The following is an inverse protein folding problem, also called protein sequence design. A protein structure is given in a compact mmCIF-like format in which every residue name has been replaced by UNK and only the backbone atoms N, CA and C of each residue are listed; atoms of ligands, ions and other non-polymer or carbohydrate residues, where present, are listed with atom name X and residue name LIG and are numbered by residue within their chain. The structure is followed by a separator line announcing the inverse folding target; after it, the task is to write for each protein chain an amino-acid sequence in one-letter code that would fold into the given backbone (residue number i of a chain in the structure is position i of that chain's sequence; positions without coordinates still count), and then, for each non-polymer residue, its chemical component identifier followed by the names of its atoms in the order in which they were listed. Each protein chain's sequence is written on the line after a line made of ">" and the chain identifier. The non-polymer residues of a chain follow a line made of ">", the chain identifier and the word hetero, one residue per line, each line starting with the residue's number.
data_IF_632977359389
#
_entry.id   IF_632977359389
#
_cell.length_a   1.000
_cell.length_b   1.000
_cell.length_c   1.000
_cell.angle_alpha   90.00
_cell.angle_beta   90.00
_cell.angle_gamma   90.00
#
_symmetry.space_group_name_H-M   'P 1'
#
loop_
_entity.id
_entity.type
_entity.pdbx_description
1 polymer ?
#
# COMPACT_ATOMS: atom_id res chain seq x y z
N UNK A 1 -45.90 -35.81 -36.00
CA UNK A 1 -45.06 -34.15 -36.31
C UNK A 1 -44.78 -33.32 -34.79
N UNK A 2 -44.78 -34.27 -33.70
CA UNK A 2 -44.84 -33.62 -32.38
C UNK A 2 -44.20 -33.46 -31.59
N UNK A 3 -43.15 -34.22 -31.61
CA UNK A 3 -42.08 -34.78 -30.79
C UNK A 3 -41.10 -33.69 -31.27
N UNK A 4 -40.23 -33.34 -32.46
CA UNK A 4 -39.34 -32.22 -32.94
C UNK A 4 -39.60 -30.83 -32.44
N UNK A 5 -41.21 -30.43 -32.17
CA UNK A 5 -40.66 -28.74 -31.38
C UNK A 5 -40.77 -28.92 -30.01
N UNK A 6 -41.32 -30.51 -29.26
CA UNK A 6 -40.88 -30.18 -27.71
C UNK A 6 -38.92 -30.20 -27.32
N UNK A 7 -38.47 -30.64 -28.36
CA UNK A 7 -37.28 -30.55 -27.83
C UNK A 7 -35.95 -29.58 -28.34
N UNK A 8 -36.93 -28.57 -28.94
CA UNK A 8 -36.33 -27.12 -28.95
C UNK A 8 -36.47 -26.14 -27.94
N UNK A 9 -37.31 -26.46 -27.49
CA UNK A 9 -37.46 -24.88 -26.02
C UNK A 9 -37.03 -25.79 -24.99
N UNK A 10 -36.69 -27.17 -24.39
CA UNK A 10 -35.66 -27.48 -23.58
C UNK A 10 -34.07 -26.93 -23.75
N UNK A 11 -34.14 -26.43 -24.89
CA UNK A 11 -32.11 -25.93 -24.84
C UNK A 11 -32.18 -24.56 -24.90
N UNK A 12 -33.12 -23.94 -24.59
CA UNK A 12 -33.07 -22.41 -24.85
C UNK A 12 -32.88 -22.06 -23.06
N UNK A 13 -32.75 -22.74 -22.21
CA UNK A 13 -32.58 -22.38 -20.79
C UNK A 13 -32.08 -22.83 -19.82
N UNK A 14 -30.88 -22.67 -19.97
CA UNK A 14 -29.32 -22.73 -19.27
C UNK A 14 -28.26 -21.70 -20.19
N UNK A 15 -28.41 -20.42 -19.51
CA UNK A 15 -27.33 -19.34 -20.17
C UNK A 15 -27.34 -19.31 -18.86
N UNK A 16 -25.68 -20.20 -18.96
CA UNK A 16 -24.97 -20.06 -17.66
C UNK A 16 -25.15 -18.60 -17.27
N UNK A 17 -25.60 -18.28 -15.63
CA UNK A 17 -25.77 -17.37 -15.10
C UNK A 17 -24.10 -16.41 -14.88
N UNK A 18 -23.75 -15.38 -15.55
CA UNK A 18 -22.53 -14.88 -15.64
C UNK A 18 -21.96 -14.50 -13.99
N UNK A 19 -21.26 -15.94 -13.38
CA UNK A 19 -21.00 -15.39 -12.16
C UNK A 19 -20.44 -14.05 -12.80
N UNK A 20 -20.85 -13.08 -12.05
CA UNK A 20 -19.92 -11.59 -11.76
C UNK A 20 -19.40 -12.06 -10.78
N UNK A 21 -18.65 -13.05 -10.63
CA UNK A 21 -16.96 -12.90 -9.88
C UNK A 21 -16.85 -11.34 -9.38
N UNK A 22 -17.56 -10.84 -8.58
CA UNK A 22 -17.10 -9.29 -7.87
C UNK A 22 -15.53 -9.66 -7.48
N UNK A 23 -14.69 -8.71 -7.80
CA UNK A 23 -13.34 -9.26 -7.29
C UNK A 23 -13.24 -9.22 -5.46
N UNK A 24 -12.23 -10.29 -5.48
CA UNK A 24 -12.56 -10.59 -3.83
C UNK A 24 -12.47 -9.18 -3.21
N UNK A 25 -13.40 -9.05 -2.45
CA UNK A 25 -13.60 -7.71 -1.79
C UNK A 25 -12.19 -7.14 -1.00
N UNK A 26 -11.62 -8.17 -0.52
CA UNK A 26 -10.23 -7.29 -0.32
C UNK A 26 -8.75 -7.26 -1.41
N UNK A 27 -9.06 -7.42 -2.08
CA UNK A 27 -7.97 -7.14 -3.05
C UNK A 27 -8.55 -5.83 -3.65
N UNK A 28 -10.07 -5.57 -4.12
CA UNK A 28 -10.20 -3.90 -4.06
C UNK A 28 -10.32 -3.29 -3.06
N UNK A 29 -10.38 -3.25 -1.53
CA UNK A 29 -10.11 -2.62 -0.85
C UNK A 29 -8.63 -2.18 -0.61
N UNK A 30 -7.60 -3.47 -0.76
CA UNK A 30 -6.23 -3.11 -0.67
C UNK A 30 -5.96 -2.40 -2.03
N UNK A 31 -6.55 -2.48 -3.03
CA UNK A 31 -6.23 -1.67 -4.56
C UNK A 31 -6.27 -0.37 -4.56
N UNK A 32 -7.60 -0.17 -3.62
CA UNK A 32 -7.80 1.40 -3.15
C UNK A 32 -6.78 2.25 -2.26
N UNK A 33 -6.84 1.01 -1.01
CA UNK A 33 -5.84 1.87 -0.12
C UNK A 33 -4.43 2.04 -0.63
N UNK A 34 -3.60 1.48 -1.11
CA UNK A 34 -2.82 1.39 -2.35
C UNK A 34 -2.85 2.57 -3.06
N UNK A 35 -4.05 2.76 -4.29
CA UNK A 35 -4.39 4.30 -4.94
C UNK A 35 -3.95 5.44 -3.90
N UNK A 36 -4.79 5.57 -2.64
CA UNK A 36 -4.84 6.55 -2.11
C UNK A 36 -3.49 7.10 -1.64
N UNK A 37 -2.95 5.96 -0.99
CA UNK A 37 -1.73 6.20 -0.18
C UNK A 37 -0.80 6.85 -1.29
N UNK A 38 -0.99 6.03 -2.21
CA UNK A 38 0.04 6.52 -3.30
C UNK A 38 0.34 7.90 -4.15
N UNK A 39 -0.63 7.80 -4.02
CA UNK A 39 -1.71 9.78 -4.57
C UNK A 39 -0.82 10.75 -3.50
N UNK A 40 -0.92 10.32 -1.94
CA UNK A 40 -1.49 10.89 -0.69
C UNK A 40 0.48 11.50 -0.83
N UNK A 41 0.95 10.18 -0.99
CA UNK A 41 2.35 10.52 -0.92
C UNK A 41 3.07 11.18 -1.51
N UNK A 42 2.88 11.22 -3.42
CA UNK A 42 3.41 12.02 -4.03
C UNK A 42 2.75 13.12 -4.37
N UNK A 43 1.04 13.64 -4.10
CA UNK A 43 1.24 14.97 -3.61
C UNK A 43 1.56 15.37 -2.34
N UNK A 44 1.75 14.97 -1.22
CA UNK A 44 2.62 14.88 0.13
C UNK A 44 4.04 15.90 0.14
N UNK A 45 4.31 15.31 -1.05
CA UNK A 45 6.04 15.20 -1.12
C UNK A 45 6.37 16.44 -2.56
N UNK A 46 5.14 16.24 -3.11
CA UNK A 46 5.40 17.64 -4.18
C UNK A 46 4.89 18.65 -3.71
N UNK A 47 3.25 18.98 -2.93
CA UNK A 47 2.27 19.90 -2.87
C UNK A 47 3.13 20.93 -0.96
N UNK A 48 3.66 20.09 -0.05
CA UNK A 48 4.25 20.12 1.30
C UNK A 48 5.40 20.37 1.46
N UNK A 49 6.16 19.78 1.40
CA UNK A 49 7.78 19.88 1.47
C UNK A 49 8.27 21.16 0.93
N UNK A 50 8.03 21.96 1.67
CA UNK A 50 9.35 23.57 1.10
C UNK A 50 11.15 23.10 0.65
N UNK A 51 11.30 22.16 1.80
CA UNK A 51 12.73 21.66 1.76
C UNK A 51 12.95 20.75 0.64
N UNK A 52 13.39 21.00 -0.67
CA UNK A 52 13.95 20.47 -1.96
C UNK A 52 14.99 19.33 -1.47
N UNK A 53 14.98 18.27 -0.98
CA UNK A 53 16.71 17.30 -1.17
C UNK A 53 16.16 16.19 -2.14
N UNK A 54 17.16 15.97 -3.08
CA UNK A 54 16.60 15.00 -4.38
C UNK A 54 16.69 13.75 -3.85
N UNK A 55 17.36 12.97 -2.60
CA UNK A 55 17.27 11.63 -1.68
C UNK A 55 16.27 11.61 -1.53
N UNK A 56 15.25 12.34 -1.09
CA UNK A 56 13.78 12.24 -0.20
C UNK A 56 12.98 12.38 -0.98
N UNK A 57 12.84 13.62 -2.15
CA UNK A 57 12.41 13.41 -3.23
C UNK A 57 12.10 12.36 -4.09
N UNK A 58 13.04 11.81 -4.41
CA UNK A 58 12.79 10.92 -5.21
C UNK A 58 12.82 9.32 -4.95
N UNK A 59 13.26 9.04 -3.22
CA UNK A 59 12.65 8.24 -2.32
C UNK A 59 11.45 8.11 -2.66
N UNK A 60 10.60 9.21 -2.21
CA UNK A 60 9.17 9.41 -1.00
C UNK A 60 8.58 9.12 -2.56
N UNK A 61 8.85 9.42 -4.17
CA UNK A 61 8.45 9.85 -5.47
C UNK A 61 8.35 8.00 -5.86
N UNK A 62 9.22 7.54 -5.84
CA UNK A 62 9.02 6.15 -6.01
C UNK A 62 8.36 5.25 -5.30
N UNK A 63 8.46 5.50 -3.64
CA UNK A 63 7.37 4.64 -3.36
C UNK A 63 6.08 5.03 -3.23
N UNK A 64 5.78 6.13 -3.69
CA UNK A 64 4.60 7.01 -4.01
C UNK A 64 3.73 6.41 -5.34
N UNK A 65 4.43 6.17 -6.44
CA UNK A 65 4.60 5.33 -7.49
C UNK A 65 4.06 4.55 -7.38
N UNK A 66 4.88 3.27 -6.91
CA UNK A 66 5.03 2.25 -6.78
C UNK A 66 3.39 1.85 -6.29
N UNK A 67 2.95 2.52 -5.15
CA UNK A 67 1.67 1.83 -4.67
C UNK A 67 0.61 2.79 -5.72
N UNK A 68 0.68 3.56 -6.45
CA UNK A 68 -0.26 3.51 -7.28
C UNK A 68 -0.44 2.58 -8.56
N UNK A 69 0.84 2.33 -8.83
CA UNK A 69 0.96 1.17 -9.98
C UNK A 69 0.73 0.11 -9.37
N UNK A 70 0.81 -0.29 -7.95
CA UNK A 70 0.14 -1.61 -7.65
C UNK A 70 -1.15 -1.43 -7.24
N UNK A 71 -1.66 -0.08 -6.51
CA UNK A 71 -3.57 -0.20 -6.55
C UNK A 71 -4.18 -0.32 -8.58
N UNK A 72 -3.73 0.55 -8.90
CA UNK A 72 -4.02 0.41 -10.39
C UNK A 72 -3.97 -1.52 -10.67
N UNK A 73 -2.93 -2.02 -10.50
CA UNK A 73 -2.89 -3.19 -11.44
C UNK A 73 -3.96 -4.12 -9.70
N UNK A 74 -4.17 -4.05 -8.95
CA UNK A 74 -5.25 -4.35 -8.33
C UNK A 74 -6.40 -4.44 -8.19
N UNK A 75 -6.88 -3.28 -8.54
CA UNK A 75 -7.92 -2.75 -9.50
C UNK A 75 -8.33 -3.28 -10.66
N UNK A 76 -7.65 -3.03 -11.24
CA UNK A 76 -7.45 -3.96 -13.20
C UNK A 76 -7.48 -5.78 -13.27
N UNK A 77 -7.53 -6.09 -12.20
CA UNK A 77 -7.44 -7.58 -12.00
C UNK A 77 -6.30 -8.43 -12.62
N UNK A 78 -5.06 -7.76 -12.75
CA UNK A 78 -3.52 -7.88 -13.31
C UNK A 78 -3.32 -9.33 -12.59
N UNK A 79 -2.53 -10.38 -13.62
CA UNK A 79 -1.94 -11.53 -12.82
C UNK A 79 -0.82 -10.55 -11.91
N UNK A 80 -0.01 -9.96 -12.63
CA UNK A 80 0.99 -9.53 -11.43
C UNK A 80 0.43 -9.06 -10.18
N UNK A 81 -0.54 -8.08 -9.97
CA UNK A 81 -0.51 -7.76 -9.43
C UNK A 81 -0.20 -7.50 -7.82
N UNK A 82 -0.54 -8.92 -7.53
CA UNK A 82 -0.01 -9.12 -6.11
C UNK A 82 1.43 -9.60 -5.86
N UNK A 83 2.47 -9.23 -7.01
CA UNK A 83 3.82 -9.70 -6.87
C UNK A 83 3.87 -8.35 -6.44
N UNK A 84 3.42 -7.47 -7.43
CA UNK A 84 3.79 -6.30 -7.69
C UNK A 84 3.83 -5.24 -6.22
N UNK A 85 2.44 -5.71 -5.72
CA UNK A 85 2.51 -4.88 -4.06
C UNK A 85 2.99 -5.74 -2.99
N UNK A 86 3.01 -6.89 -3.35
CA UNK A 86 4.08 -7.28 -2.39
C UNK A 86 6.14 -6.53 -2.26
N UNK A 87 5.92 -6.51 -3.63
CA UNK A 87 7.42 -5.71 -4.02
C UNK A 87 7.55 -4.21 -3.33
N UNK A 88 6.26 -3.73 -3.45
CA UNK A 88 6.49 -2.56 -3.04
C UNK A 88 6.19 -2.48 -1.65
N UNK A 89 5.37 -3.14 -1.17
CA UNK A 89 5.27 -3.29 0.33
C UNK A 89 6.05 -3.70 1.09
N UNK A 90 6.96 -4.37 0.95
CA UNK A 90 8.31 -5.12 1.41
C UNK A 90 9.47 -4.22 1.04
N UNK A 91 9.79 -3.25 -0.03
CA UNK A 91 10.92 -2.18 -0.32
C UNK A 91 10.31 -1.21 1.05
N UNK A 92 8.85 -0.61 1.03
CA UNK A 92 8.52 0.06 1.59
C UNK A 92 8.84 0.27 3.34
N UNK A 93 8.27 -1.49 3.69
CA UNK A 93 8.63 -1.77 4.92
C UNK A 93 10.15 -1.83 5.30
N UNK A 94 11.33 -2.42 4.45
CA UNK A 94 12.29 -2.22 4.80
C UNK A 94 12.85 -1.06 4.93
N UNK A 95 12.06 0.13 3.30
CA UNK A 95 12.85 1.85 4.33
C UNK A 95 12.56 2.00 5.75
N UNK A 96 10.98 1.81 5.56
CA UNK A 96 10.79 2.13 6.56
C UNK A 96 11.23 2.05 7.96
N UNK A 97 11.79 0.47 8.18
CA UNK A 97 12.04 0.27 9.63
C UNK A 97 13.62 0.65 9.84
N UNK A 98 14.16 1.21 8.46
CA UNK A 98 15.79 1.99 8.75
C UNK A 98 15.26 3.17 9.20
N UNK A 99 14.27 4.19 8.52
CA UNK A 99 14.31 5.39 8.71
C UNK A 99 13.41 5.60 10.33
N UNK A 100 12.60 4.60 11.00
CA UNK A 100 12.64 4.35 12.24
C UNK A 100 13.32 4.32 13.11
N UNK A 101 14.63 3.48 12.59
CA UNK A 101 15.70 2.98 13.78
C UNK A 101 16.06 4.08 13.79
N UNK A 102 16.76 5.02 12.65
CA UNK A 102 17.73 6.40 12.29
C UNK A 102 16.96 6.91 13.32
N UNK A 103 15.54 7.50 13.39
CA UNK A 103 14.44 8.31 14.18
C UNK A 103 15.02 8.31 15.64
N UNK A 104 14.77 6.39 16.20
CA UNK A 104 14.84 6.92 17.61
C UNK A 104 16.13 6.88 18.05
N UNK A 105 17.49 6.37 17.17
CA UNK A 105 18.58 6.77 17.55
C UNK A 105 19.08 8.53 17.59
N UNK A 106 18.26 9.19 16.62
CA UNK A 106 18.62 10.60 16.65
C UNK A 106 17.83 10.93 18.25
N UNK A 107 16.52 10.81 18.01
CA UNK A 107 16.01 11.24 19.47
C UNK A 107 16.75 11.13 20.90
N UNK A 108 17.30 9.93 20.91
CA UNK A 108 17.88 9.23 22.20
C UNK A 108 19.75 10.03 22.05
N UNK A 109 20.35 10.15 21.06
CA UNK A 109 21.17 11.38 21.09
C UNK A 109 20.97 13.23 21.17
N UNK A 110 19.66 13.13 21.29
CA UNK A 110 19.42 14.30 20.97
C UNK A 110 19.33 14.40 22.51
N UNK A 111 18.20 13.45 23.09
CA UNK A 111 17.79 14.05 24.73
C UNK A 111 19.18 14.07 25.25
N UNK A 112 20.28 12.92 25.27
CA UNK A 112 21.37 12.73 26.26
C UNK A 112 22.69 13.73 25.57
N UNK A 113 22.93 14.50 24.50
CA UNK A 113 23.86 14.84 24.52
C UNK A 113 23.92 16.85 24.42
N UNK A 114 22.34 16.65 24.13
CA UNK A 114 21.84 18.46 24.24
C UNK A 114 21.18 19.06 25.09
N UNK A 115 21.02 18.55 25.72
CA UNK A 115 20.45 18.72 27.31
C UNK A 115 19.00 19.49 26.83
N UNK A 116 18.56 20.15 27.99
CA UNK A 116 16.99 20.98 27.48
C UNK A 116 16.94 21.22 26.13
N UNK A 117 17.63 22.03 25.42
CA UNK A 117 17.37 22.82 24.14
C UNK A 117 16.96 21.20 23.16
N UNK A 118 17.93 19.87 23.44
CA UNK A 118 17.53 18.82 22.47
C UNK A 118 16.57 18.22 23.13
N UNK A 119 15.92 18.20 24.14
CA UNK A 119 14.15 17.80 24.32
C UNK A 119 13.50 18.25 23.64
N UNK A 120 13.74 19.56 22.99
CA UNK A 120 12.63 20.30 22.35
C UNK A 120 12.56 19.54 20.65
N UNK A 121 14.02 19.21 20.17
CA UNK A 121 14.00 18.88 19.06
C UNK A 121 13.95 17.28 19.06
N UNK A 122 13.75 16.54 19.96
CA UNK A 122 13.73 15.07 20.25
C UNK A 122 12.02 14.94 20.54
N UNK A 123 11.34 15.59 20.95
CA UNK A 123 9.85 15.40 21.16
C UNK A 123 9.24 15.73 20.09
N UNK A 124 9.80 17.19 18.68
CA UNK A 124 9.24 16.96 17.19
C UNK A 124 9.62 15.94 16.82
N UNK A 125 10.66 14.92 17.04
CA UNK A 125 11.23 13.75 15.76
C UNK A 125 10.45 12.77 16.38
N UNK A 126 9.75 12.68 17.65
CA UNK A 126 9.10 11.79 18.43
C UNK A 126 7.51 11.63 17.75
N UNK A 127 6.80 12.74 17.61
CA UNK A 127 5.28 12.65 16.98
C UNK A 127 5.81 12.77 15.54
N UNK A 128 6.62 12.96 14.73
CA UNK A 128 7.27 12.29 13.04
C UNK A 128 7.43 11.20 13.19
N UNK A 129 8.13 10.19 14.21
CA UNK A 129 8.05 8.88 14.18
C UNK A 129 6.82 8.12 14.34
N UNK A 130 5.89 8.85 15.04
CA UNK A 130 4.66 8.58 15.50
C UNK A 130 3.97 8.53 14.42
N UNK A 131 3.58 9.71 13.67
CA UNK A 131 3.38 10.13 12.60
C UNK A 131 3.81 8.78 11.06
N UNK A 132 5.28 9.07 11.41
CA UNK A 132 5.39 7.40 10.07
C UNK A 132 5.35 6.24 10.28
N UNK A 133 5.25 6.17 11.63
CA UNK A 133 4.98 4.21 11.71
C UNK A 133 3.70 3.79 10.88
N UNK A 134 2.40 4.27 11.30
CA UNK A 134 1.54 3.60 10.67
C UNK A 134 1.55 3.52 9.00
N UNK A 135 2.41 4.03 8.46
CA UNK A 135 2.58 4.17 6.98
C UNK A 135 3.68 3.52 6.50
N UNK A 136 4.80 3.76 7.09
CA UNK A 136 5.93 3.00 6.68
C UNK A 136 6.26 1.29 7.43
N UNK A 137 5.46 1.30 8.36
CA UNK A 137 5.44 -0.31 9.20
C UNK A 137 4.73 -1.09 9.01
N UNK A 138 2.94 0.02 10.02
CA UNK A 138 2.01 -1.04 10.13
C UNK A 138 1.26 -1.33 8.85
N UNK A 139 1.15 -0.86 8.29
CA UNK A 139 0.79 -0.49 6.51
C UNK A 139 1.12 -1.76 5.77
N UNK A 140 2.49 -1.75 5.11
CA UNK A 140 3.54 -2.31 4.45
C UNK A 140 3.37 -4.04 5.46
N UNK A 141 3.33 -3.78 6.41
CA UNK A 141 3.65 -4.91 7.53
C UNK A 141 2.20 -6.35 7.10
N UNK A 142 0.88 -5.71 7.62
CA UNK A 142 -0.32 -5.92 7.10
C UNK A 142 -0.28 -6.13 5.72
N UNK A 143 -0.12 -5.33 4.93
CA UNK A 143 -0.09 -5.52 3.14
C UNK A 143 0.43 -6.90 2.99
N UNK A 144 1.63 -7.24 3.35
CA UNK A 144 2.77 -8.36 3.26
C UNK A 144 1.77 -9.69 3.64
N UNK A 145 1.47 -9.51 5.23
CA UNK A 145 1.13 -10.57 5.94
C UNK A 145 -0.78 -10.72 5.24
N UNK A 146 -1.76 -10.12 4.52
CA UNK A 146 -2.68 -10.12 4.31
C UNK A 146 -1.99 -10.78 2.40
N UNK A 147 -1.19 -10.20 1.88
CA UNK A 147 -0.69 -11.14 0.33
C UNK A 147 -0.32 -12.54 0.61
N UNK A 148 0.60 -12.97 1.61
CA UNK A 148 0.76 -13.77 2.13
C UNK A 148 0.06 -15.30 1.31
N UNK A 149 1.10 -16.13 0.53
CA UNK A 149 0.19 -17.55 0.34
C UNK A 149 -0.38 -18.26 1.51
N UNK A 150 -1.97 -18.35 1.63
CA UNK A 150 -1.84 -19.00 3.06
C UNK A 150 -1.67 -20.79 3.07
N UNK A 151 -0.89 -21.01 3.43
CA UNK A 151 -1.03 -22.43 3.48
C UNK A 151 -2.31 -23.34 3.50
N UNK A 152 -2.51 -24.18 2.73
CA UNK A 152 -3.04 -25.21 1.99
C UNK A 152 -3.27 -26.14 2.75
#
# INVERSE_FOLDING_TARGET
>A
MSQRAKKKDAEREVAPATMTTSPPARRTAMGVIDLVLGVLFVLGVWAFLPVRWWPVDVGATAIGAGFVVSGVLLLRGHALAERVAKIVAGVTLAIGIVVIAALAYTIGSLYGLYGPVGQGGAVLLLVALVLLVPYLVVFPAAQVYFLLPRAR
#
